data_IF_341718364585
#
_entry.id   IF_341718364585
#
_cell.length_a   1.000
_cell.length_b   1.000
_cell.length_c   1.000
_cell.angle_alpha   90.00
_cell.angle_beta   90.00
_cell.angle_gamma   90.00
#
_symmetry.space_group_name_H-M   'P 1'
#
loop_
_entity.id
_entity.type
_entity.pdbx_description
1 polymer ?
#
# COMPACT_ATOMS: atom_id res chain seq x y z
N UNK A 1 4.49 8.23 24.32
CA UNK A 1 3.14 7.61 24.75
C UNK A 1 1.93 8.27 23.94
N UNK A 2 1.72 9.22 24.11
CA UNK A 2 0.12 10.03 23.87
C UNK A 2 0.32 10.66 21.93
N UNK A 3 1.48 10.99 21.71
CA UNK A 3 1.83 11.37 20.44
C UNK A 3 1.84 10.02 19.18
N UNK A 4 2.68 9.17 20.04
CA UNK A 4 2.63 7.61 18.90
C UNK A 4 1.24 6.77 18.26
N UNK A 5 0.62 7.24 19.21
CA UNK A 5 -0.66 6.74 19.40
C UNK A 5 -1.63 7.42 18.47
N UNK A 6 -1.68 9.02 18.58
CA UNK A 6 -2.23 9.71 17.55
C UNK A 6 -1.72 9.37 16.09
N UNK A 7 -0.25 8.98 16.16
CA UNK A 7 0.79 8.54 14.92
C UNK A 7 0.23 7.35 14.33
N UNK A 8 0.12 6.39 14.72
CA UNK A 8 -0.10 5.19 14.42
C UNK A 8 -1.89 5.38 14.11
N UNK A 9 -2.96 5.41 14.93
CA UNK A 9 -3.85 6.42 14.34
C UNK A 9 -4.34 7.09 13.10
N UNK A 10 -3.53 8.16 12.79
CA UNK A 10 -3.34 8.79 11.32
C UNK A 10 -2.83 7.86 10.47
N UNK A 11 -1.84 7.20 10.67
CA UNK A 11 -1.19 6.31 9.53
C UNK A 11 -2.44 4.69 9.28
N UNK A 12 -3.09 4.71 10.21
CA UNK A 12 -4.17 3.56 10.37
C UNK A 12 -5.57 3.50 9.72
N UNK A 13 -5.99 4.82 10.60
CA UNK A 13 -7.08 5.32 9.52
C UNK A 13 -7.10 6.06 8.38
N UNK A 14 -5.87 6.02 7.62
CA UNK A 14 -6.06 6.40 6.54
C UNK A 14 -7.24 5.54 5.63
N UNK A 15 -6.93 3.88 6.06
CA UNK A 15 -7.28 2.95 5.22
C UNK A 15 -9.03 3.20 5.37
N UNK A 16 -9.58 3.92 6.54
CA UNK A 16 -10.96 3.62 6.19
C UNK A 16 -11.72 5.19 6.10
N UNK A 17 -10.95 6.57 5.47
CA UNK A 17 -11.17 7.30 4.95
C UNK A 17 -12.04 6.97 3.82
N UNK A 18 -13.27 7.71 3.36
CA UNK A 18 -13.53 7.77 2.20
C UNK A 18 -12.58 7.51 0.87
N UNK A 19 -12.94 6.98 -0.30
CA UNK A 19 -11.79 6.46 -1.63
C UNK A 19 -11.92 8.07 -2.32
N UNK A 20 -10.46 8.68 -2.91
CA UNK A 20 -10.97 9.76 -3.54
C UNK A 20 -11.59 9.24 -4.82
N UNK A 21 -12.20 10.06 -5.62
CA UNK A 21 -13.04 9.87 -6.41
C UNK A 21 -11.90 10.86 -8.02
N UNK A 22 -11.59 10.19 -8.96
CA UNK A 22 -11.50 11.33 -10.28
C UNK A 22 -12.62 11.76 -11.08
N UNK A 23 -12.11 12.79 -12.14
CA UNK A 23 -13.06 13.22 -12.83
C UNK A 23 -14.04 12.46 -13.30
N UNK A 24 -14.32 11.39 -13.36
CA UNK A 24 -15.08 10.43 -13.98
C UNK A 24 -15.69 9.64 -13.12
N UNK A 25 -15.38 9.92 -11.84
CA UNK A 25 -16.40 9.48 -10.89
C UNK A 25 -15.44 7.93 -9.82
N UNK A 26 -14.71 7.58 -10.69
CA UNK A 26 -14.28 6.42 -10.29
C UNK A 26 -13.67 6.55 -8.79
N UNK A 27 -13.90 5.33 -8.02
CA UNK A 27 -12.69 5.25 -6.96
C UNK A 27 -11.47 4.97 -7.10
N UNK A 28 -10.24 6.05 -6.86
CA UNK A 28 -9.03 5.73 -6.87
C UNK A 28 -8.37 5.14 -5.36
N UNK A 29 -8.13 3.83 -5.32
CA UNK A 29 -7.45 3.66 -3.89
C UNK A 29 -5.73 3.96 -4.44
N UNK A 30 -5.04 4.25 -3.43
CA UNK A 30 -3.91 4.72 -3.48
C UNK A 30 -2.79 4.60 -2.24
N UNK A 31 -1.64 4.91 -2.17
CA UNK A 31 -1.26 5.00 -0.63
C UNK A 31 -1.04 6.05 -0.66
N UNK A 32 -1.41 6.46 1.23
CA UNK A 32 -1.16 8.28 1.41
C UNK A 32 -0.10 8.89 1.03
N UNK A 33 -0.25 9.76 0.28
CA UNK A 33 0.84 11.09 -0.09
C UNK A 33 1.49 10.84 0.98
N UNK A 34 1.90 11.03 2.34
CA UNK A 34 2.44 11.25 3.31
C UNK A 34 3.52 9.93 3.38
N UNK A 35 2.97 8.81 3.43
CA UNK A 35 3.40 7.50 3.73
C UNK A 35 4.94 7.86 2.25
N UNK A 36 3.91 7.73 1.02
CA UNK A 36 5.01 8.25 0.19
C UNK A 36 6.11 9.22 0.20
N UNK A 37 5.73 10.10 0.90
CA UNK A 37 6.71 11.17 1.33
C UNK A 37 7.72 10.60 2.40
N UNK A 38 7.38 9.97 3.18
CA UNK A 38 8.52 9.76 4.28
C UNK A 38 8.85 8.39 4.01
N UNK A 39 8.60 7.61 2.74
CA UNK A 39 9.94 6.58 2.46
C UNK A 39 11.01 7.38 1.47
N UNK A 40 10.54 8.49 0.44
CA UNK A 40 11.02 9.30 -0.56
C UNK A 40 12.10 10.26 0.11
N UNK A 41 11.90 10.58 1.28
CA UNK A 41 12.69 11.36 2.16
C UNK A 41 14.24 10.21 2.62
N UNK A 42 13.45 9.18 3.53
CA UNK A 42 14.77 8.44 3.49
C UNK A 42 15.39 7.85 2.81
N UNK A 43 15.08 7.84 1.38
CA UNK A 43 15.50 7.30 0.13
C UNK A 43 16.46 8.55 -0.07
N UNK A 44 15.74 9.85 -0.06
CA UNK A 44 16.74 11.03 0.07
C UNK A 44 18.26 11.16 0.63
N UNK A 45 17.50 10.70 2.08
CA UNK A 45 18.35 10.45 3.33
C UNK A 45 19.90 9.68 3.17
N UNK A 46 19.77 8.30 2.91
CA UNK A 46 20.14 7.48 2.46
C UNK A 46 21.34 7.30 1.51
N UNK A 47 20.66 8.25 -0.06
CA UNK A 47 21.45 8.56 -0.82
C UNK A 47 22.57 9.56 -0.49
N UNK A 48 22.18 10.63 0.30
CA UNK A 48 22.84 11.76 0.80
C UNK A 48 24.25 11.42 1.30
N UNK A 49 24.07 10.34 2.37
CA UNK A 49 25.29 9.99 3.02
C UNK A 49 26.17 9.13 2.17
N UNK A 50 25.32 7.83 1.29
CA UNK A 50 26.06 7.45 0.40
C UNK A 50 27.32 8.08 -0.59
N UNK A 51 26.74 8.96 -0.73
CA UNK A 51 27.17 10.14 -2.04
C UNK A 51 28.40 10.81 -1.05
N UNK A 52 28.14 11.27 0.12
CA UNK A 52 28.80 11.85 1.06
C UNK A 52 30.38 10.82 1.23
N UNK A 53 30.42 9.47 1.78
CA UNK A 53 30.92 8.59 2.19
C UNK A 53 31.79 8.20 0.72
N UNK A 54 31.23 8.29 -0.54
CA UNK A 54 32.10 7.91 -1.65
C UNK A 54 32.78 8.98 -1.97
N UNK A 55 32.50 10.37 -1.64
CA UNK A 55 33.36 11.63 -2.10
C UNK A 55 34.07 11.70 -0.81
N UNK A 56 33.88 11.06 0.43
CA UNK A 56 35.31 11.36 1.17
C UNK A 56 36.38 10.06 1.10
N UNK A 57 36.32 9.83 0.23
CA UNK A 57 37.00 8.11 -0.29
C UNK A 57 37.18 7.31 1.32
N UNK A 58 36.01 7.11 2.31
CA UNK A 58 36.01 5.88 3.24
C UNK A 58 36.03 4.99 2.47
N UNK A 59 36.21 4.54 1.57
CA UNK A 59 35.54 2.82 0.30
C UNK A 59 37.08 2.20 0.23
N UNK A 60 37.95 3.09 0.81
CA UNK A 60 39.52 2.36 0.78
C UNK A 60 39.63 1.58 1.79
N UNK A 61 38.82 1.17 2.93
CA UNK A 61 38.92 0.19 4.19
C UNK A 61 37.70 -0.72 4.20
N UNK A 62 38.33 -2.20 4.52
CA UNK A 62 37.55 -3.36 4.12
C UNK A 62 36.44 -3.10 4.87
N UNK A 63 35.86 -2.08 6.21
CA UNK A 63 34.93 -2.29 6.76
C UNK A 63 34.05 -1.00 6.37
N UNK A 64 34.82 0.23 5.28
CA UNK A 64 33.31 1.07 4.57
C UNK A 64 33.46 0.05 3.13
N UNK A 65 33.83 -0.87 2.83
CA UNK A 65 33.38 -1.63 1.71
C UNK A 65 32.06 -2.33 2.06
N UNK A 66 31.95 -3.28 3.27
CA UNK A 66 30.61 -3.81 3.53
C UNK A 66 29.85 -3.03 3.53
N UNK A 67 29.92 -1.57 4.11
CA UNK A 67 29.03 -0.95 4.87
C UNK A 67 28.49 -0.16 3.58
N UNK A 68 29.22 0.66 2.88
CA UNK A 68 29.33 0.81 1.16
C UNK A 68 28.23 -0.15 0.44
N UNK A 69 28.08 -1.35 0.50
CA UNK A 69 27.17 -2.15 -0.14
C UNK A 69 26.09 -2.88 0.57
N UNK A 70 25.83 -2.65 1.65
CA UNK A 70 24.75 -2.53 2.84
C UNK A 70 23.92 -1.06 2.06
N UNK A 71 24.28 0.26 2.41
CA UNK A 71 24.04 1.33 1.89
C UNK A 71 23.08 1.51 0.02
N UNK A 72 24.25 0.48 -1.00
CA UNK A 72 23.54 0.31 -2.09
C UNK A 72 22.27 -0.21 -2.18
N UNK A 73 22.35 -1.47 -1.05
CA UNK A 73 21.06 -2.26 -1.15
C UNK A 73 19.79 -1.84 -0.43
N UNK A 74 20.38 -0.89 0.03
CA UNK A 74 18.79 0.05 1.10
C UNK A 74 18.61 1.06 0.04
N UNK A 75 19.13 1.60 -0.86
CA UNK A 75 18.60 2.27 -1.85
C UNK A 75 18.54 1.90 -2.71
N UNK A 76 18.42 1.04 -2.96
CA UNK A 76 17.73 0.01 -4.15
C UNK A 76 16.57 -0.34 -3.65
N UNK A 77 16.64 -0.62 -2.32
CA UNK A 77 15.19 -1.35 -1.96
C UNK A 77 14.46 0.00 -1.40
N UNK A 78 14.81 0.90 -1.01
CA UNK A 78 13.98 2.24 -0.93
C UNK A 78 13.28 2.90 -1.73
N UNK A 79 14.57 2.91 -2.80
CA UNK A 79 13.99 3.20 -4.05
C UNK A 79 12.94 2.58 -4.81
N UNK A 80 12.80 1.38 -4.81
CA UNK A 80 11.72 0.51 -5.69
C UNK A 80 10.35 1.01 -4.53
N UNK A 81 10.78 0.37 -3.63
CA UNK A 81 9.55 0.95 -2.49
C UNK A 81 8.69 2.63 -2.72
N UNK A 82 9.40 3.26 -2.91
CA UNK A 82 9.09 4.74 -3.56
C UNK A 82 8.52 4.72 -4.82
N UNK A 83 9.37 4.17 -5.53
CA UNK A 83 8.62 3.62 -7.02
C UNK A 83 7.18 2.96 -7.06
N UNK A 84 7.04 1.97 -6.61
CA UNK A 84 6.19 0.89 -6.40
C UNK A 84 4.67 1.63 -5.49
N UNK A 85 5.22 2.59 -4.75
CA UNK A 85 4.29 3.16 -3.67
C UNK A 85 3.58 4.41 -4.89
N UNK A 86 4.65 5.05 -5.36
CA UNK A 86 3.65 6.12 -6.47
C UNK A 86 3.62 5.95 -7.36
N UNK A 87 3.52 4.63 -7.77
CA UNK A 87 2.73 4.57 -9.05
C UNK A 87 2.06 3.68 -9.19
N UNK A 88 1.84 2.88 -7.99
CA UNK A 88 0.86 1.98 -7.70
C UNK A 88 -0.52 2.66 -7.36
N UNK A 89 -1.66 2.31 -8.38
CA UNK A 89 -3.11 3.03 -8.22
C UNK A 89 -4.07 1.56 -8.66
N UNK A 90 -5.18 1.70 -8.02
CA UNK A 90 -6.44 0.88 -7.68
C UNK A 90 -7.43 1.97 -8.23
N UNK A 91 -8.07 1.99 -9.64
CA UNK A 91 -9.07 2.49 -9.99
C UNK A 91 -10.24 1.49 -9.92
N UNK A 92 -11.58 1.61 -9.34
CA UNK A 92 -12.89 0.77 -9.38
C UNK A 92 -13.73 1.69 -9.82
N UNK A 93 -13.89 1.32 -11.08
CA UNK A 93 -15.34 2.40 -12.01
C UNK A 93 -16.38 0.99 -11.25
N UNK A 94 -17.85 1.71 -11.92
CA UNK A 94 -18.87 0.41 -11.98
C UNK A 94 -18.84 -0.88 -12.02
N UNK A 95 -18.13 -1.16 -13.13
CA UNK A 95 -18.39 -2.44 -13.77
C UNK A 95 -17.06 -2.73 -13.68
N UNK A 96 -16.28 -2.87 -13.24
CA UNK A 96 -14.45 -3.07 -13.55
C UNK A 96 -13.29 -2.47 -12.52
N UNK A 97 -12.89 -3.79 -11.81
CA UNK A 97 -11.75 -3.36 -11.06
C UNK A 97 -10.38 -2.81 -12.09
N UNK A 98 -9.50 -2.18 -11.89
CA UNK A 98 -8.25 -1.69 -12.29
C UNK A 98 -7.03 -1.33 -11.69
N UNK A 99 -6.25 -1.93 -11.36
CA UNK A 99 -4.80 -1.84 -10.93
C UNK A 99 -3.82 -1.59 -12.13
N UNK A 100 -3.35 -0.23 -12.28
CA UNK A 100 -1.99 -0.28 -12.87
C UNK A 100 -0.79 -0.22 -11.56
N UNK A 101 0.30 -0.90 -12.04
CA UNK A 101 1.16 -1.19 -11.17
C UNK A 101 2.57 -1.53 -11.76
N UNK A 102 4.04 -0.58 -11.62
CA UNK A 102 5.07 -0.43 -11.83
C UNK A 102 5.05 -1.48 -12.90
N UNK A 103 4.81 -2.65 -12.87
CA UNK A 103 5.00 -3.89 -14.10
C UNK A 103 3.86 -4.54 -15.29
N UNK A 104 3.02 -3.09 -14.80
CA UNK A 104 1.99 -3.25 -15.90
C UNK A 104 -0.08 -2.90 -15.27
N UNK A 105 -0.83 -2.95 -16.59
CA UNK A 105 -1.90 -2.51 -15.78
C UNK A 105 -2.33 -4.42 -15.92
N UNK A 106 -3.68 -4.27 -14.88
CA UNK A 106 -4.73 -5.44 -14.80
C UNK A 106 -6.22 -4.97 -14.73
N UNK A 107 -7.06 -5.63 -15.25
CA UNK A 107 -8.07 -5.23 -15.19
C UNK A 107 -9.11 -6.30 -14.83
N UNK A 108 -10.22 -6.68 -14.07
CA UNK A 108 -10.84 -7.17 -13.85
C UNK A 108 -12.59 -7.01 -13.81
N UNK A 109 -13.28 -7.07 -14.50
CA UNK A 109 -15.08 -7.11 -14.39
C UNK A 109 -15.48 -7.70 -12.94
N UNK A 110 -16.07 -6.80 -12.52
CA UNK A 110 -16.99 -7.50 -11.45
C UNK A 110 -18.06 -8.90 -11.34
N UNK A 111 -18.43 -9.16 -12.26
CA UNK A 111 -19.09 -10.62 -12.68
C UNK A 111 -18.11 -11.96 -12.40
N UNK A 112 -17.04 -11.53 -12.96
CA UNK A 112 -15.92 -12.31 -12.61
C UNK A 112 -15.65 -12.74 -11.43
N UNK A 113 -15.28 -11.50 -10.14
CA UNK A 113 -15.23 -11.88 -8.75
C UNK A 113 -15.86 -13.08 -8.41
N UNK A 114 -15.12 -14.02 -7.56
CA UNK A 114 -15.99 -14.65 -6.67
C UNK A 114 -15.38 -14.83 -5.39
N UNK A 115 -14.00 -14.46 -4.81
CA UNK A 115 -13.73 -14.05 -3.40
C UNK A 115 -13.12 -13.12 -3.50
N UNK A 116 -13.05 -12.87 -2.19
CA UNK A 116 -12.11 -11.67 -1.65
C UNK A 116 -11.52 -12.21 -0.28
N UNK A 117 -10.27 -12.47 -0.59
CA UNK A 117 -9.48 -13.00 0.93
C UNK A 117 -8.51 -11.85 1.63
N UNK A 118 -8.25 -12.06 2.41
CA UNK A 118 -7.45 -11.16 3.15
C UNK A 118 -5.72 -11.83 3.62
N UNK A 119 -4.66 -11.40 3.04
CA UNK A 119 -3.40 -11.78 3.47
C UNK A 119 -2.91 -10.90 4.18
N UNK A 120 -1.93 -11.71 5.39
CA UNK A 120 -1.06 -10.56 6.01
C UNK A 120 0.03 -10.12 5.80
N UNK A 121 0.43 -10.93 4.61
CA UNK A 121 1.79 -10.10 4.00
C UNK A 121 1.55 -8.50 3.59
N UNK A 122 3.31 -8.35 3.96
CA UNK A 122 3.74 -6.84 3.44
C UNK A 122 2.74 -5.95 4.03
N UNK A 123 2.22 -6.14 5.00
CA UNK A 123 1.29 -4.96 5.75
C UNK A 123 -0.05 -5.21 5.69
N UNK A 124 -0.42 -6.42 5.20
CA UNK A 124 -1.87 -6.63 4.94
C UNK A 124 -2.12 -6.26 3.39
N UNK A 125 -3.18 -7.15 2.65
CA UNK A 125 -3.62 -7.14 1.14
C UNK A 125 -4.84 -7.79 0.92
N UNK A 126 -5.69 -7.13 0.58
CA UNK A 126 -6.93 -7.80 0.48
C UNK A 126 -6.68 -8.42 -1.29
N UNK A 127 -6.67 -9.97 -1.52
CA UNK A 127 -6.88 -10.59 -2.58
C UNK A 127 -8.23 -10.68 -3.37
N UNK A 128 -8.34 -9.88 -4.30
CA UNK A 128 -9.93 -10.47 -5.22
C UNK A 128 -9.62 -11.65 -6.42
N UNK A 129 -10.17 -12.67 -6.20
CA UNK A 129 -10.25 -13.51 -6.91
C UNK A 129 -11.04 -13.60 -8.22
N UNK A 130 -10.77 -13.56 -8.90
CA UNK A 130 -11.80 -14.47 -10.14
C UNK A 130 -11.71 -15.58 -11.04
N UNK A 131 -12.05 -15.94 -12.25
CA UNK A 131 -12.26 -16.77 -13.08
C UNK A 131 -10.56 -17.38 -12.62
N UNK A 132 -9.96 -16.75 -13.79
CA UNK A 132 -8.51 -16.70 -14.15
C UNK A 132 -7.48 -16.06 -13.90
N UNK A 133 -7.87 -15.23 -12.61
CA UNK A 133 -6.89 -13.73 -12.28
C UNK A 133 -7.14 -13.47 -10.80
N UNK A 134 -6.20 -13.06 -10.46
CA UNK A 134 -6.13 -12.36 -8.87
C UNK A 134 -5.52 -11.30 -8.86
N UNK A 135 -6.46 -10.18 -8.43
CA UNK A 135 -5.80 -8.78 -8.49
C UNK A 135 -5.47 -8.22 -6.65
N UNK A 136 -4.48 -7.89 -6.12
CA UNK A 136 -3.86 -7.35 -5.16
C UNK A 136 -4.11 -6.39 -4.84
N UNK A 137 -4.93 -5.69 -3.81
CA UNK A 137 -5.33 -4.40 -3.07
C UNK A 137 -4.40 -3.98 -1.79
N UNK A 138 -3.44 -3.87 -1.60
CA UNK A 138 -3.01 -3.37 -0.35
C UNK A 138 -3.87 -2.53 0.61
N UNK A 139 -4.03 -3.14 1.98
CA UNK A 139 -4.87 -3.28 2.71
C UNK A 139 -5.02 -1.53 3.32
N UNK A 140 -3.72 -0.75 3.53
CA UNK A 140 -3.25 0.64 4.05
C UNK A 140 -3.53 1.35 2.85
N UNK A 141 -4.38 1.13 1.74
CA UNK A 141 -4.60 2.07 0.91
C UNK A 141 -5.70 2.83 1.46
N UNK A 142 -6.17 4.17 0.85
CA UNK A 142 -6.99 4.93 1.40
C UNK A 142 -8.43 4.72 0.46
N UNK A 143 -9.39 4.98 1.03
CA UNK A 143 -10.72 4.36 0.69
C UNK A 143 -10.87 2.71 0.43
N UNK A 144 -10.03 1.81 1.23
CA UNK A 144 -10.19 0.15 1.14
C UNK A 144 -11.22 -0.07 2.15
N UNK A 145 -11.50 0.68 2.96
CA UNK A 145 -12.96 0.12 3.42
C UNK A 145 -14.26 0.40 2.69
N UNK A 146 -14.22 1.42 1.96
CA UNK A 146 -15.34 1.51 0.59
C UNK A 146 -15.75 0.74 -0.43
N UNK A 147 -13.91 -0.15 -1.04
CA UNK A 147 -13.83 -0.29 -1.94
C UNK A 147 -14.64 -2.05 -1.18
N UNK A 148 -13.98 -2.58 -0.25
CA UNK A 148 -14.66 -3.80 0.60
C UNK A 148 -16.28 -3.52 0.43
N UNK A 149 -16.63 -2.57 1.11
CA UNK A 149 -17.93 -2.49 1.18
C UNK A 149 -18.93 -2.77 -0.38
N UNK A 150 -18.51 -2.01 -1.53
CA UNK A 150 -18.84 -2.42 -2.74
C UNK A 150 -18.71 -3.34 -3.25
N UNK A 151 -17.50 -3.94 -2.93
CA UNK A 151 -17.45 -5.87 -3.29
C UNK A 151 -18.36 -6.73 -2.42
N UNK A 152 -18.80 -6.08 -1.80
CA UNK A 152 -19.78 -6.83 -0.45
C UNK A 152 -20.91 -6.94 -1.44
N UNK A 153 -21.24 -5.63 -1.93
CA UNK A 153 -22.61 -5.77 -1.79
C UNK A 153 -22.80 -6.35 -3.34
N UNK A 154 -21.88 -6.55 -4.22
CA UNK A 154 -21.77 -6.88 -6.13
C UNK A 154 -21.93 -8.57 -5.93
N UNK A 155 -20.65 -9.07 -4.63
CA UNK A 155 -20.58 -10.37 -4.82
C UNK A 155 -21.39 -11.36 -3.53
N UNK A 156 -21.56 -10.38 -2.28
CA UNK A 156 -22.40 -11.12 -1.02
C UNK A 156 -21.02 -11.11 -0.24
N UNK A 157 -21.77 -10.72 1.29
CA UNK A 157 -20.98 -11.00 2.41
C UNK A 157 -20.54 -11.87 2.50
N UNK A 158 -20.80 -13.62 1.93
CA UNK A 158 -20.17 -14.93 2.71
C UNK A 158 -18.94 -14.70 1.68
N UNK A 159 -18.91 -14.31 0.43
CA UNK A 159 -17.84 -14.00 -0.34
C UNK A 159 -16.67 -12.55 0.05
N UNK A 160 -17.11 -12.10 0.74
CA UNK A 160 -16.48 -11.40 1.18
C UNK A 160 -15.77 -11.15 2.89
N UNK A 161 -16.59 -12.29 3.71
CA UNK A 161 -16.48 -12.70 5.42
C UNK A 161 -14.96 -11.99 6.09
N UNK A 162 -13.66 -12.97 4.74
CA UNK A 162 -12.46 -12.76 6.21
C UNK A 162 -12.27 -10.90 5.58
N UNK A 163 -12.52 -10.03 4.32
CA UNK A 163 -12.46 -9.20 4.22
C UNK A 163 -13.15 -7.78 5.24
N UNK A 164 -14.30 -8.06 5.37
CA UNK A 164 -14.84 -7.64 6.77
C UNK A 164 -14.70 -8.11 7.82
N UNK A 165 -14.49 -8.67 8.07
CA UNK A 165 -13.55 -9.17 9.47
C UNK A 165 -12.90 -8.52 10.20
N UNK A 166 -11.91 -8.49 8.79
CA UNK A 166 -10.60 -7.37 8.65
C UNK A 166 -10.42 -6.02 9.13
N UNK A 167 -11.76 -5.31 8.56
CA UNK A 167 -11.94 -3.75 8.35
C UNK A 167 -13.00 -3.54 9.66
N UNK A 168 -13.73 -4.73 10.02
CA UNK A 168 -14.46 -4.52 11.71
C UNK A 168 -12.77 -4.70 12.60
N UNK A 169 -12.48 -5.72 12.83
CA UNK A 169 -10.90 -5.50 13.69
C UNK A 169 -10.37 -4.27 13.77
N UNK A 170 -10.31 -3.93 12.47
CA UNK A 170 -9.36 -2.50 12.36
C UNK A 170 -10.10 -1.25 12.85
N UNK A 171 -10.97 -0.97 12.86
CA UNK A 171 -12.30 -0.38 13.29
C UNK A 171 -11.88 -0.37 14.80
N UNK A 172 -12.44 -1.32 14.95
CA UNK A 172 -12.41 -1.52 16.62
C UNK A 172 -10.79 -1.04 17.38
N UNK A 173 -9.84 -1.64 16.44
CA UNK A 173 -8.44 -1.00 17.08
C UNK A 173 -8.12 0.34 16.95
N UNK A 174 -9.02 1.17 15.96
CA UNK A 174 -8.89 2.82 16.46
C UNK A 174 -9.83 3.27 17.38
N UNK A 175 -10.76 2.46 17.57
CA UNK A 175 -11.41 3.01 18.60
C UNK A 175 -11.26 2.84 20.05
N UNK A 176 -10.46 1.83 20.13
CA UNK A 176 -9.33 1.72 21.69
C UNK A 176 -8.30 2.34 21.21
N UNK A 177 -7.31 3.05 20.29
CA UNK A 177 -6.15 3.72 20.59
C UNK A 177 -7.16 5.27 21.17
N UNK A 178 -8.40 5.93 20.87
CA UNK A 178 -8.87 6.71 20.99
C UNK A 178 -8.74 7.75 22.22
#
# INVERSE_FOLDING_TARGET
MRLERKLVQFIVGKSLLPAKRNKTGEIVLQKSRVIVGVVFIGFLLVLSVLLIEIASGYYSSEIGNSFIYLMVFGILFLGYFTLSFAFNKTFVSATEIRVHSLFGKQSMDFSEVKDVTFSRFYGGRFIVSGSNRRITVPAENVGTAEFIALLTDKIGANNCAQALNYIEKRKEDIRKLG
#
